data_IF_099575840507
#
_entry.id   IF_099575840507
#
_cell.length_a   1.000
_cell.length_b   1.000
_cell.length_c   1.000
_cell.angle_alpha   90.00
_cell.angle_beta   90.00
_cell.angle_gamma   90.00
#
_symmetry.space_group_name_H-M   'P 1'
#
loop_
_entity.id
_entity.type
_entity.pdbx_description
1 polymer ?
#
# COMPACT_ATOMS: atom_id res chain seq x y z
N UNK A 1 -8.26 -23.78 7.40
CA UNK A 1 -8.87 -22.15 7.91
C UNK A 1 -7.74 -21.45 8.64
N UNK A 2 -6.21 -20.85 8.06
CA UNK A 2 -5.40 -20.86 9.18
C UNK A 2 -4.46 -19.61 8.35
N UNK A 3 -4.31 -19.71 6.98
CA UNK A 3 -3.52 -18.15 6.39
C UNK A 3 -4.17 -17.07 6.33
N UNK A 4 -4.88 -17.21 5.81
CA UNK A 4 -5.86 -15.76 5.27
C UNK A 4 -5.83 -14.72 7.25
N UNK A 5 -5.97 -15.62 8.09
CA UNK A 5 -6.40 -14.89 9.13
C UNK A 5 -4.93 -14.69 9.70
N UNK A 6 -4.02 -15.71 10.20
CA UNK A 6 -2.80 -15.65 10.42
C UNK A 6 -2.04 -14.16 9.90
N UNK A 7 -2.09 -14.24 8.61
CA UNK A 7 -1.57 -13.31 7.88
C UNK A 7 -1.99 -11.78 7.84
N UNK A 8 -3.05 -11.43 8.07
CA UNK A 8 -4.19 -10.61 8.06
C UNK A 8 -3.59 -9.96 9.57
N UNK A 9 -3.49 -10.50 10.71
CA UNK A 9 -3.59 -10.08 12.08
C UNK A 9 -2.19 -10.36 12.45
N UNK A 10 -1.21 -10.55 11.81
CA UNK A 10 0.26 -10.88 11.80
C UNK A 10 0.72 -9.52 11.87
N UNK A 11 0.24 -8.95 10.19
CA UNK A 11 0.15 -8.19 9.92
C UNK A 11 -0.17 -6.58 9.93
N UNK A 12 -1.61 -7.09 10.75
CA UNK A 12 -2.67 -5.65 11.18
C UNK A 12 -1.95 -5.29 12.71
N UNK A 13 -1.23 -6.24 13.86
CA UNK A 13 -0.65 -6.56 14.46
C UNK A 13 0.39 -5.81 14.59
N UNK A 14 1.43 -5.58 13.30
CA UNK A 14 2.76 -4.99 13.13
C UNK A 14 2.76 -3.44 12.51
N UNK A 15 1.28 -3.12 12.67
CA UNK A 15 1.17 -2.02 11.80
C UNK A 15 1.54 -1.83 9.95
N UNK A 16 1.93 -2.98 9.90
CA UNK A 16 2.28 -2.99 7.89
C UNK A 16 0.97 -2.24 7.71
N UNK A 17 -0.26 -3.13 7.76
CA UNK A 17 -1.47 -2.72 7.06
C UNK A 17 -1.44 -0.81 7.00
N UNK A 18 -1.72 -0.71 8.12
CA UNK A 18 -1.59 0.90 8.57
C UNK A 18 -0.97 1.47 7.16
N UNK A 19 0.23 1.12 7.55
CA UNK A 19 1.37 1.92 7.19
C UNK A 19 0.77 1.96 5.00
N UNK A 20 0.78 0.75 4.92
CA UNK A 20 0.51 0.65 2.95
C UNK A 20 -1.38 1.35 2.93
N UNK A 21 -2.56 1.69 3.96
CA UNK A 21 -3.41 2.48 3.75
C UNK A 21 -2.78 3.64 3.83
N UNK A 22 -1.54 4.24 4.86
CA UNK A 22 -1.77 5.67 4.86
C UNK A 22 -0.55 5.76 3.38
N UNK A 23 0.23 5.35 3.26
CA UNK A 23 0.66 4.95 1.56
C UNK A 23 0.24 5.63 0.44
N UNK A 24 -1.31 4.70 0.75
CA UNK A 24 -1.66 4.71 -0.76
C UNK A 24 -2.40 5.93 -1.18
N UNK A 25 -3.16 6.22 0.32
CA UNK A 25 -3.63 7.35 0.74
C UNK A 25 -2.98 8.59 -0.09
N UNK A 26 -2.19 8.66 1.00
CA UNK A 26 -0.40 10.16 0.28
C UNK A 26 -0.17 10.05 -1.12
N UNK A 27 0.10 8.68 -1.81
CA UNK A 27 0.49 9.02 -3.14
C UNK A 27 -0.63 9.26 -3.92
N UNK A 28 -1.77 8.46 -4.02
CA UNK A 28 -2.69 9.31 -4.42
C UNK A 28 -3.50 10.42 -4.40
N UNK A 29 -3.45 10.76 -3.28
CA UNK A 29 -3.80 12.64 -3.07
C UNK A 29 -2.15 13.97 -4.07
N UNK A 30 -1.43 12.69 -3.75
CA UNK A 30 0.26 13.66 -4.78
C UNK A 30 -0.24 13.36 -6.19
N UNK A 31 -0.86 11.96 -6.55
CA UNK A 31 -0.39 12.44 -7.86
C UNK A 31 -1.99 12.84 -8.67
N UNK A 32 -3.23 13.07 -7.90
CA UNK A 32 -4.46 13.70 -8.14
C UNK A 32 -4.08 15.08 -8.01
N UNK A 33 -3.41 15.56 -7.35
CA UNK A 33 -3.40 16.75 -7.02
C UNK A 33 -2.10 17.59 -8.01
N UNK A 34 -1.17 16.62 -8.36
CA UNK A 34 -0.39 17.26 -9.19
C UNK A 34 -0.51 17.08 -10.79
N UNK A 35 -1.45 16.03 -11.62
CA UNK A 35 -2.04 15.54 -12.56
C UNK A 35 -3.26 15.91 -12.61
N UNK A 36 -3.53 17.25 -13.64
CA UNK A 36 -5.07 17.59 -14.29
C UNK A 36 -4.84 16.90 -15.92
N UNK A 37 -6.59 16.03 -15.83
CA UNK A 37 -6.67 16.18 -17.15
C UNK A 37 -7.04 17.28 -18.29
N UNK A 38 -6.95 18.28 -17.57
CA UNK A 38 -7.53 19.34 -18.63
C UNK A 38 -5.89 19.82 -19.35
N UNK A 39 -4.65 19.61 -18.84
CA UNK A 39 -3.00 19.90 -18.86
C UNK A 39 -2.67 18.25 -19.80
N UNK A 40 -3.90 17.76 -20.29
CA UNK A 40 -3.61 16.36 -21.36
C UNK A 40 -3.20 15.14 -20.95
N UNK A 41 -3.42 14.84 -19.36
CA UNK A 41 -3.20 13.48 -18.98
C UNK A 41 -3.88 12.31 -19.00
N UNK A 42 -3.69 11.29 -18.95
CA UNK A 42 -4.38 10.40 -19.18
C UNK A 42 -4.72 9.30 -18.32
N UNK A 43 -5.15 8.85 -18.38
CA UNK A 43 -6.07 7.28 -17.25
C UNK A 43 -4.22 6.45 -17.37
N UNK A 44 -3.55 6.29 -18.49
CA UNK A 44 -2.74 5.64 -18.50
C UNK A 44 -1.70 6.48 -17.96
N UNK A 45 -1.40 7.58 -17.90
CA UNK A 45 -0.35 8.50 -17.12
C UNK A 45 -0.55 8.58 -15.68
N UNK A 46 -2.05 8.53 -15.45
CA UNK A 46 -2.54 8.51 -13.68
C UNK A 46 -1.94 6.89 -13.28
N UNK A 47 -2.23 6.09 -14.14
CA UNK A 47 -2.30 5.06 -13.80
C UNK A 47 -0.30 4.61 -13.44
N UNK A 48 0.13 4.68 -14.06
CA UNK A 48 1.61 4.57 -14.17
C UNK A 48 1.89 5.68 -12.75
N UNK A 49 2.30 6.96 -13.10
CA UNK A 49 2.10 7.68 -12.21
C UNK A 49 1.97 7.23 -10.43
N UNK A 50 0.60 6.90 -10.21
CA UNK A 50 0.09 6.22 -9.07
C UNK A 50 0.53 5.51 -8.79
N UNK A 51 1.40 4.14 -9.95
CA UNK A 51 2.02 2.82 -9.42
C UNK A 51 3.30 3.62 -8.74
N UNK A 52 4.29 3.72 -9.22
CA UNK A 52 5.27 4.78 -8.78
C UNK A 52 5.55 5.45 -7.51
N UNK A 53 4.69 6.61 -7.57
CA UNK A 53 4.29 7.05 -6.26
C UNK A 53 4.02 6.28 -4.91
N UNK A 54 3.29 5.47 -5.66
CA UNK A 54 2.84 4.53 -4.06
C UNK A 54 3.96 3.85 -4.02
N UNK A 55 4.31 3.41 -4.96
CA UNK A 55 5.94 2.40 -4.26
C UNK A 55 7.03 3.03 -3.40
N UNK A 56 7.07 4.61 -4.04
CA UNK A 56 8.13 4.95 -3.52
C UNK A 56 7.13 5.99 -1.65
N UNK A 57 5.91 5.70 -1.88
CA UNK A 57 5.87 6.28 -0.66
C UNK A 57 5.95 5.18 0.90
N UNK A 58 5.23 3.94 0.00
CA UNK A 58 5.80 2.73 0.94
C UNK A 58 6.98 2.16 0.82
N UNK A 59 8.26 2.70 0.24
CA UNK A 59 9.73 2.72 0.74
C UNK A 59 10.12 4.05 1.93
N UNK A 60 8.87 4.71 1.54
CA UNK A 60 9.44 6.22 2.59
C UNK A 60 8.90 5.55 3.95
N UNK A 61 7.89 5.30 4.10
CA UNK A 61 6.99 4.64 5.53
C UNK A 61 8.03 3.63 5.88
N UNK A 62 8.33 2.65 5.30
CA UNK A 62 8.99 1.64 5.78
C UNK A 62 10.42 1.81 6.39
N UNK A 63 10.98 3.14 5.68
CA UNK A 63 12.66 3.47 5.59
C UNK A 63 12.62 3.48 7.75
N UNK A 64 11.96 3.94 8.06
CA UNK A 64 12.58 3.62 9.96
C UNK A 64 11.74 2.09 10.68
N UNK A 65 11.30 1.45 9.93
CA UNK A 65 11.05 0.31 10.08
C UNK A 65 11.48 -1.06 9.88
N UNK A 66 12.59 -1.34 10.95
CA UNK A 66 13.48 -2.05 10.35
C UNK A 66 13.54 -3.38 10.62
N UNK A 67 12.21 -4.11 10.92
CA UNK A 67 11.34 -5.40 10.73
C UNK A 67 11.00 -5.57 8.92
N UNK A 68 10.76 -4.73 8.09
CA UNK A 68 10.06 -4.36 6.92
C UNK A 68 11.68 -4.34 6.43
N UNK A 69 11.60 -5.28 5.06
CA UNK A 69 12.72 -5.14 4.26
C UNK A 69 12.54 -5.36 2.95
N UNK A 70 13.02 -4.67 1.99
CA UNK A 70 12.77 -4.62 0.64
C UNK A 70 12.56 -6.06 0.18
N UNK A 71 11.85 -6.61 -0.68
CA UNK A 71 11.86 -7.62 -0.88
C UNK A 71 11.06 -7.73 -2.41
N UNK A 72 12.50 -7.00 -3.63
CA UNK A 72 10.97 -7.02 -5.12
C UNK A 72 11.40 -9.02 -5.70
N UNK A 73 10.38 -9.01 -6.64
CA UNK A 73 10.18 -10.09 -7.12
C UNK A 73 10.41 -10.15 -8.43
N UNK A 74 11.63 -10.48 -9.42
CA UNK A 74 11.19 -10.19 -11.20
C UNK A 74 10.97 -9.33 -11.04
N UNK A 75 12.00 -7.96 -10.50
CA UNK A 75 11.53 -6.67 -10.94
C UNK A 75 9.86 -6.08 -10.32
N UNK A 76 8.92 -6.74 -9.84
CA UNK A 76 8.32 -6.58 -9.00
C UNK A 76 7.99 -5.93 -7.72
N UNK A 77 7.67 -4.41 -7.50
CA UNK A 77 7.68 -3.74 -5.95
C UNK A 77 7.60 -4.85 -4.75
N UNK A 78 8.36 -5.24 -4.33
CA UNK A 78 7.85 -5.51 -2.81
C UNK A 78 8.15 -5.97 -1.74
N UNK A 79 7.48 -5.62 -0.68
CA UNK A 79 8.48 -5.49 0.58
C UNK A 79 7.68 -6.82 2.05
N UNK A 80 8.18 -7.53 2.50
CA UNK A 80 8.88 -8.15 3.39
C UNK A 80 8.66 -8.13 4.85
N UNK A 81 7.84 -8.75 5.17
CA UNK A 81 7.53 -8.43 7.12
C UNK A 81 7.42 -9.65 7.74
N UNK A 82 8.80 -10.39 8.28
CA UNK A 82 8.61 -11.73 8.90
C UNK A 82 8.65 -12.82 7.28
N UNK A 83 7.75 -13.54 7.41
CA UNK A 83 7.47 -15.26 5.70
C UNK A 83 6.46 -14.07 4.79
N UNK A 84 5.75 -12.83 4.95
CA UNK A 84 5.00 -12.80 4.18
C UNK A 84 5.67 -11.40 3.39
N UNK A 85 5.49 -11.56 1.62
CA UNK A 85 6.01 -10.87 0.78
C UNK A 85 4.64 -10.61 0.21
N UNK A 86 4.51 -8.90 0.17
CA UNK A 86 3.95 -8.25 -0.15
C UNK A 86 4.21 -7.50 -1.60
N UNK A 87 3.40 -7.84 -2.54
CA UNK A 87 4.01 -7.28 -3.81
C UNK A 87 2.91 -6.69 -4.48
N UNK A 88 3.44 -5.23 -5.13
CA UNK A 88 2.13 -4.31 -5.65
C UNK A 88 1.97 -4.75 -6.66
N UNK A 89 0.27 -3.98 -7.25
CA UNK A 89 -0.61 -4.56 -8.55
C UNK A 89 -1.37 -3.33 -8.24
N UNK A 90 -1.47 -2.84 -9.65
CA UNK A 90 -2.92 -1.76 -10.25
C UNK A 90 -3.54 -2.68 -10.89
N UNK A 91 -4.40 -2.53 -10.88
CA UNK A 91 -6.26 -2.92 -10.63
C UNK A 91 -6.91 -2.16 -11.45
N UNK A 92 -7.93 -2.33 -12.41
CA UNK A 92 -9.16 -1.68 -12.59
C UNK A 92 -10.17 -1.50 -11.80
N UNK A 93 -10.60 -0.61 -11.38
CA UNK A 93 -11.29 0.00 -10.36
C UNK A 93 -12.78 -0.11 -10.17
N UNK A 94 -13.20 -1.73 -8.94
CA UNK A 94 -14.31 -1.96 -8.92
C UNK A 94 -13.78 -3.70 -9.52
N UNK A 95 -12.70 -4.18 -10.31
CA UNK A 95 -12.95 -5.45 -10.63
C UNK A 95 -11.28 -6.26 -9.77
N UNK A 96 -11.30 -5.79 -8.58
CA UNK A 96 -10.27 -6.73 -8.13
C UNK A 96 -10.39 -8.32 -7.90
N UNK A 97 -12.01 -8.80 -7.58
CA UNK A 97 -12.35 -10.26 -7.90
C UNK A 97 -11.97 -10.50 -9.39
N UNK A 98 -11.86 -9.80 -10.46
CA UNK A 98 -12.24 -10.37 -11.40
C UNK A 98 -10.83 -10.05 -12.36
N UNK A 99 -9.79 -10.16 -11.69
CA UNK A 99 -8.11 -10.13 -12.32
C UNK A 99 -7.73 -11.13 -13.08
N UNK A 100 -7.24 -11.13 -14.19
CA UNK A 100 -6.77 -12.28 -14.70
C UNK A 100 -5.38 -12.76 -14.75
N UNK A 101 -5.12 -13.49 -13.60
CA UNK A 101 -3.69 -13.52 -13.09
C UNK A 101 -3.04 -14.75 -14.45
N UNK A 102 -3.84 -15.33 -15.34
CA UNK A 102 -3.46 -16.14 -16.55
C UNK A 102 -3.00 -15.67 -17.58
N UNK A 103 -3.56 -13.78 -16.85
CA UNK A 103 -3.02 -12.68 -18.91
C UNK A 103 -1.85 -12.05 -17.94
N UNK A 104 -1.47 -12.03 -16.77
CA UNK A 104 -1.11 -11.45 -16.45
C UNK A 104 0.63 -11.15 -16.19
N UNK A 105 1.68 -10.75 -16.05
CA UNK A 105 3.12 -10.37 -15.91
C UNK A 105 3.50 -12.13 -15.37
N UNK A 106 4.22 -12.89 -16.35
CA UNK A 106 5.10 -13.85 -15.59
C UNK A 106 5.60 -14.19 -14.74
N UNK A 107 6.34 -12.67 -13.21
CA UNK A 107 6.24 -12.71 -12.20
C UNK A 107 4.99 -13.16 -11.46
N UNK A 108 3.55 -12.24 -11.63
CA UNK A 108 2.47 -12.90 -10.97
C UNK A 108 1.83 -13.86 -11.25
N UNK A 109 1.74 -14.24 -12.53
CA UNK A 109 1.28 -15.72 -12.92
C UNK A 109 2.41 -16.95 -12.06
N UNK A 110 3.46 -16.62 -11.90
CA UNK A 110 4.11 -17.24 -11.21
C UNK A 110 3.71 -17.53 -9.48
N UNK A 111 3.87 -16.15 -9.00
CA UNK A 111 2.58 -16.32 -7.74
C UNK A 111 1.86 -16.62 -7.44
N UNK A 112 0.91 -16.42 -8.46
CA UNK A 112 -0.37 -17.24 -8.31
C UNK A 112 -1.02 -18.62 -8.42
N UNK A 113 0.53 -19.58 -9.04
CA UNK A 113 0.74 -20.86 -9.12
C UNK A 113 1.59 -21.51 -7.87
N UNK A 114 1.82 -20.46 -7.28
CA UNK A 114 2.27 -20.92 -5.83
C UNK A 114 1.35 -22.03 -5.12
N UNK A 115 1.70 -22.92 -4.52
CA UNK A 115 1.03 -23.88 -3.66
C UNK A 115 0.53 -23.43 -2.52
N UNK A 116 -1.21 -23.45 -2.86
CA UNK A 116 -1.69 -22.99 -1.41
C UNK A 116 -1.97 -24.42 -0.46
N UNK A 117 -1.99 -24.55 1.00
CA UNK A 117 -2.46 -25.52 1.69
C UNK A 117 -3.30 -26.46 1.21
N UNK A 118 -4.69 -25.48 0.82
CA UNK A 118 -6.21 -26.17 0.84
C UNK A 118 -6.09 -26.12 -0.30
N UNK A 119 -5.44 -25.88 -1.30
CA UNK A 119 -5.85 -26.05 -2.78
C UNK A 119 -4.54 -25.94 -3.51
N UNK A 120 -3.89 -27.19 -3.47
CA UNK A 120 -2.58 -27.83 -4.45
C UNK A 120 -2.82 -27.50 -5.75
N UNK A 121 -2.67 -26.63 -6.15
CA UNK A 121 -2.29 -26.51 -7.38
C UNK A 121 -1.71 -26.98 -8.53
N UNK A 122 -1.85 -27.97 -9.20
CA UNK A 122 -1.45 -28.32 -10.51
C UNK A 122 -0.15 -28.08 -10.90
N UNK A 123 1.05 -27.72 -10.74
CA UNK A 123 2.07 -27.38 -11.07
C UNK A 123 2.81 -27.89 -12.69
N UNK A 124 2.16 -27.15 -13.46
CA UNK A 124 2.93 -27.58 -14.93
C UNK A 124 4.29 -26.68 -14.98
N UNK A 125 5.16 -28.06 -15.10
CA UNK A 125 6.48 -27.35 -15.70
C UNK A 125 7.09 -26.84 -16.52
N UNK A 126 6.43 -25.43 -16.35
CA UNK A 126 6.86 -24.09 -17.93
C UNK A 126 8.10 -23.79 -17.52
N UNK A 127 9.05 -24.33 -17.45
CA UNK A 127 10.35 -23.83 -16.53
C UNK A 127 10.43 -22.06 -16.28
N UNK A 128 9.32 -21.72 -16.07
CA UNK A 128 8.54 -20.64 -15.13
C UNK A 128 8.69 -20.92 -13.41
N UNK A 129 10.17 -21.15 -12.77
CA UNK A 129 9.84 -21.30 -11.61
C UNK A 129 9.80 -19.76 -11.08
N UNK A 130 8.94 -19.45 -10.42
CA UNK A 130 8.90 -18.34 -9.58
C UNK A 130 9.82 -18.97 -8.66
N UNK A 131 10.86 -18.73 -7.85
CA UNK A 131 11.51 -18.92 -6.54
C UNK A 131 10.56 -19.02 -5.79
N UNK A 132 9.93 -19.99 -5.34
CA UNK A 132 9.25 -19.98 -4.53
C UNK A 132 10.01 -20.06 -3.13
N UNK A 133 10.35 -19.23 -2.98
CA UNK A 133 11.43 -18.78 -1.70
C UNK A 133 10.92 -19.43 -0.37
N UNK A 134 11.83 -20.59 -0.47
CA UNK A 134 11.06 -21.33 0.77
C UNK A 134 10.45 -21.03 1.79
N UNK A 135 9.61 -21.25 2.33
CA UNK A 135 8.53 -20.53 3.97
C UNK A 135 8.37 -18.82 3.43
N UNK A 136 8.39 -18.29 2.19
CA UNK A 136 8.00 -17.24 2.32
C UNK A 136 6.78 -17.23 1.27
N UNK A 137 5.47 -16.48 2.21
CA UNK A 137 4.05 -17.01 1.84
C UNK A 137 3.81 -14.98 0.75
N UNK A 138 4.02 -15.48 -0.41
CA UNK A 138 3.73 -13.84 -1.50
C UNK A 138 2.44 -13.49 -1.08
N UNK A 139 2.05 -12.58 -0.80
CA UNK A 139 0.56 -11.76 -0.99
C UNK A 139 0.82 -10.86 -1.94
N UNK A 140 -0.40 -10.48 -2.65
CA UNK A 140 -0.23 -9.17 -3.65
C UNK A 140 -1.09 -8.18 -3.10
N UNK A 141 -0.87 -6.67 -2.90
CA UNK A 141 -1.37 -5.33 -2.50
C UNK A 141 -2.33 -5.10 -4.19
N UNK A 142 -3.09 -5.11 -4.19
CA UNK A 142 -3.91 -4.69 -5.43
C UNK A 142 -4.44 -3.37 -4.82
N UNK A 143 -3.90 -2.04 -5.86
CA UNK A 143 -4.54 -0.94 -5.57
C UNK A 143 -5.11 -0.64 -6.97
N UNK A 144 -6.24 0.07 -6.79
CA UNK A 144 -6.73 1.44 -7.72
C UNK A 144 -7.12 2.66 -7.40
N UNK A 145 -7.20 3.61 -8.26
CA UNK A 145 -8.28 5.15 -7.77
C UNK A 145 -8.92 5.58 -8.89
N UNK A 146 -9.78 6.33 -9.07
CA UNK A 146 -10.33 7.23 -9.99
C UNK A 146 -10.45 8.57 -9.37
N UNK A 147 -10.79 9.78 -10.34
CA UNK A 147 -10.40 11.08 -10.19
C UNK A 147 -11.72 12.15 -9.55
N UNK A 148 -12.71 11.45 -10.28
CA UNK A 148 -14.30 11.78 -10.65
C UNK A 148 -15.28 11.38 -10.80
N UNK A 149 -15.73 11.15 -9.29
CA UNK A 149 -15.03 11.24 -8.14
C UNK A 149 -13.65 10.61 -7.52
N UNK A 150 -12.97 11.11 -6.43
CA UNK A 150 -11.88 10.99 -6.15
C UNK A 150 -12.47 9.94 -5.15
N UNK A 151 -12.07 7.94 -5.94
CA UNK A 151 -12.23 7.10 -4.82
C UNK A 151 -10.99 6.10 -5.17
N UNK A 152 -11.01 5.29 -4.40
CA UNK A 152 -9.72 4.40 -3.65
C UNK A 152 -10.05 3.25 -3.60
N UNK A 153 -9.36 2.42 -4.02
CA UNK A 153 -9.35 0.87 -3.49
C UNK A 153 -8.14 0.26 -2.88
N UNK A 154 -8.04 -0.05 -2.33
CA UNK A 154 -6.98 -1.21 -1.53
C UNK A 154 -7.21 -2.44 -1.14
N UNK A 155 -6.59 -3.58 -1.97
CA UNK A 155 -6.89 -4.51 -1.29
C UNK A 155 -5.39 -6.03 -1.01
N UNK A 156 -5.45 -6.48 -0.09
CA UNK A 156 -4.49 -7.24 0.39
C UNK A 156 -5.24 -8.98 -0.04
N UNK A 157 -4.65 -9.62 -0.77
CA UNK A 157 -4.91 -10.79 -0.93
C UNK A 157 -3.99 -12.30 -1.46
N UNK A 158 -4.12 -13.19 -1.40
CA UNK A 158 -3.60 -14.42 -1.67
C UNK A 158 -3.91 -14.54 -3.22
N UNK A 159 -3.40 -14.75 -4.40
CA UNK A 159 -3.68 -14.71 -5.54
C UNK A 159 -3.99 -15.99 -5.56
N UNK A 160 -4.96 -16.85 -6.59
CA UNK A 160 -4.87 -18.38 -6.91
C UNK A 160 -4.61 -18.17 -8.67
N UNK A 161 -3.68 -19.46 -9.20
CA UNK A 161 -4.15 -19.42 -10.83
C UNK A 161 -5.41 -19.58 -11.11
N UNK A 162 -5.98 -18.84 -12.44
CA UNK A 162 -7.51 -18.83 -12.66
C UNK A 162 -7.30 -19.13 -14.00
N UNK A 163 -6.75 -19.85 -14.83
CA UNK A 163 -7.07 -20.26 -16.24
C UNK A 163 -8.27 -21.30 -16.26
N UNK A 164 -8.13 -21.72 -14.97
CA UNK A 164 -9.81 -22.56 -15.40
C UNK A 164 -10.96 -21.60 -15.26
N UNK A 165 -10.52 -20.17 -15.07
CA UNK A 165 -11.70 -19.45 -15.51
C UNK A 165 -12.37 -19.17 -13.50
N UNK A 166 -11.96 -19.84 -12.94
CA UNK A 166 -12.36 -19.94 -11.16
C UNK A 166 -11.91 -18.33 -10.73
N UNK A 167 -12.12 -18.24 -9.45
CA UNK A 167 -12.00 -17.22 -8.40
C UNK A 167 -10.36 -16.53 -8.63
N UNK A 168 -9.73 -15.55 -8.74
CA UNK A 168 -8.89 -14.80 -8.95
C UNK A 168 -7.93 -15.08 -7.24
N UNK A 169 -8.47 -15.47 -6.12
CA UNK A 169 -7.94 -15.34 -5.32
C UNK A 169 -8.33 -16.20 -4.47
N UNK A 170 -7.51 -16.92 -3.64
CA UNK A 170 -7.88 -17.99 -2.54
C UNK A 170 -8.63 -17.01 -1.58
N UNK A 171 -8.09 -16.16 -0.78
CA UNK A 171 -8.52 -15.05 0.22
C UNK A 171 -8.08 -13.22 -0.54
N UNK A 172 -9.06 -12.56 -0.43
CA UNK A 172 -8.66 -11.06 -0.53
C UNK A 172 -9.64 -10.46 0.62
N UNK A 173 -9.27 -9.36 0.75
CA UNK A 173 -9.49 -8.48 1.96
C UNK A 173 -9.45 -7.20 1.66
N UNK A 174 -10.69 -6.13 2.01
CA UNK A 174 -10.39 -4.63 1.66
C UNK A 174 -9.29 -3.88 2.75
N UNK A 175 -8.32 -3.43 2.41
CA UNK A 175 -7.58 -2.05 3.03
C UNK A 175 -8.26 -0.81 3.42
N UNK A 176 -9.05 -0.61 3.99
CA UNK A 176 -9.82 0.58 4.25
C UNK A 176 -9.58 0.79 5.88
N UNK A 177 -10.79 1.88 6.09
CA UNK A 177 -10.71 2.52 7.57
C UNK A 177 -11.09 1.59 8.59
N UNK A 178 -11.61 0.23 8.10
CA UNK A 178 -12.45 -0.89 8.98
C UNK A 178 -11.37 -1.32 9.99
N UNK A 179 -9.72 -1.23 8.95
CA UNK A 179 -9.00 -2.28 10.17
C UNK A 179 -8.50 -1.99 10.71
N UNK A 180 -8.74 -0.54 12.40
CA UNK A 180 -9.07 -0.18 13.60
C UNK A 180 -8.00 0.57 13.49
N UNK A 181 -7.50 1.31 14.89
CA UNK A 181 -6.31 1.83 14.84
C UNK A 181 -5.10 1.78 14.55
N UNK A 182 -4.34 2.28 14.20
CA UNK A 182 -2.38 2.33 14.04
C UNK A 182 -1.87 2.01 15.33
N UNK A 183 -1.65 0.52 15.47
CA UNK A 183 -0.73 0.43 16.54
C UNK A 183 0.58 1.13 16.46
N UNK A 184 1.38 1.78 15.36
CA UNK A 184 2.41 2.43 15.47
C UNK A 184 2.65 3.97 16.12
N UNK A 185 1.03 4.32 15.43
CA UNK A 185 0.55 5.55 16.56
C UNK A 185 0.71 5.04 18.03
N UNK A 186 1.23 5.37 18.87
CA UNK A 186 1.46 5.83 20.53
C UNK A 186 0.59 6.81 20.73
N UNK A 187 -0.31 6.67 21.33
CA UNK A 187 -1.38 7.98 21.77
C UNK A 187 -0.24 8.91 22.03
N UNK A 188 -0.36 10.29 21.38
CA UNK A 188 0.78 11.11 22.06
C UNK A 188 -0.83 11.66 22.80
N UNK A 189 -0.89 11.76 24.37
CA UNK A 189 -1.78 12.37 25.05
C UNK A 189 -1.84 14.12 24.32
N UNK A 190 -2.83 14.09 24.06
CA UNK A 190 -3.02 15.54 23.17
C UNK A 190 -2.40 16.76 24.03
N UNK A 191 -1.18 16.94 23.79
CA UNK A 191 -0.77 18.04 24.32
C UNK A 191 -1.39 19.43 24.19
N UNK A 192 -1.96 19.87 25.10
CA UNK A 192 -2.74 20.93 25.79
C UNK A 192 -2.33 22.35 24.70
N UNK A 193 -2.83 22.95 24.02
CA UNK A 193 -2.39 23.74 23.70
C UNK A 193 -1.62 24.47 24.71
N UNK A 194 -0.29 25.17 24.54
CA UNK A 194 0.87 25.48 24.97
C UNK A 194 0.65 26.77 25.65
N UNK A 195 -0.37 27.32 24.98
CA UNK A 195 -1.31 29.04 24.96
C UNK A 195 -1.95 28.89 26.07
N UNK A 196 -2.24 29.27 27.03
CA UNK A 196 -2.76 29.99 28.10
C UNK A 196 -3.36 31.00 27.55
N UNK A 197 -4.59 31.78 27.41
CA UNK A 197 -5.02 32.94 26.83
C UNK A 197 -4.63 33.67 28.05
N UNK A 198 -4.23 33.84 28.64
CA UNK A 198 -3.65 35.13 29.83
C UNK A 198 -2.56 35.69 29.07
N UNK A 199 -3.08 36.65 28.73
CA UNK A 199 -2.79 38.22 28.30
C UNK A 199 -1.50 38.57 29.21
N UNK A 200 -0.59 37.98 29.07
CA UNK A 200 0.59 38.80 30.03
C UNK A 200 1.21 39.76 28.92
N UNK A 201 0.89 40.75 28.98
CA UNK A 201 1.22 42.08 28.14
C UNK A 201 2.91 41.95 27.95
N UNK A 202 3.41 42.01 26.97
CA UNK A 202 5.10 41.73 26.45
C UNK A 202 5.27 43.54 26.43
N UNK A 203 6.05 43.91 27.09
CA UNK A 203 6.36 45.34 27.72
C UNK A 203 7.41 45.69 26.05
N UNK A 204 6.90 46.30 24.99
CA UNK A 204 7.46 46.30 23.30
C UNK A 204 8.03 47.91 24.20
N UNK A 205 9.35 48.10 24.22
CA UNK A 205 10.41 49.18 24.25
C UNK A 205 10.11 50.26 22.75
N UNK A 206 9.52 50.91 22.49
CA UNK A 206 9.48 51.79 21.12
C UNK A 206 10.98 52.48 21.46
N UNK A 207 11.72 51.87 20.06
CA UNK A 207 13.08 52.93 19.86
C UNK A 207 12.91 54.41 19.49
N UNK A 208 13.19 55.69 20.20
CA UNK A 208 13.20 56.51 19.96
C UNK A 208 13.53 57.48 18.59
N UNK A 209 12.87 57.76 17.31
CA UNK A 209 13.68 58.72 16.53
C UNK A 209 14.46 59.46 16.62
N UNK A 210 15.49 59.35 15.87
CA UNK A 210 16.31 60.19 16.01
C UNK A 210 16.05 61.01 14.27
N UNK A 211 15.79 62.56 15.08
CA UNK A 211 15.93 63.90 14.03
C UNK A 211 17.37 63.76 13.53
N UNK A 212 17.64 64.32 11.99
CA UNK A 212 18.68 64.67 11.50
C UNK A 212 17.90 65.75 11.19
N UNK A 213 18.79 67.38 11.57
CA UNK A 213 18.95 68.87 10.94
C UNK A 213 19.36 68.97 9.77
#
# INVERSE_FOLDING_TARGET
>A
MAEDRDAWDELLAAGFLHALREAHREATLAVFGGLSRAAGFTERTYGVGAFDALASQIDRVFEAEPQVVRDDLNGSPGWRYGPYRVLLKRHEFGNVRGIRWDRDSPTKQAVARQTYVEDPQLVLPLGIEARDTPGVVTLVLAHSATEAPLEMELFLGRPRWNADGGTAWHWVRPLDDTIGPDPRRKLVERTMPLWDDREDDVPMRLRGETKTA
#
